data_IF_715293463218
#
_entry.id   IF_715293463218
#
_cell.length_a   1.000
_cell.length_b   1.000
_cell.length_c   1.000
_cell.angle_alpha   90.00
_cell.angle_beta   90.00
_cell.angle_gamma   90.00
#
_symmetry.space_group_name_H-M   'P 1'
#
loop_
_entity.id
_entity.type
_entity.pdbx_description
1 polymer ?
#
# COMPACT_ATOMS: atom_id res chain seq x y z
N UNK A 1 -0.66 -11.06 28.92
CA UNK A 1 -1.51 -10.17 28.01
C UNK A 1 -1.98 -9.11 29.25
N UNK A 2 -1.73 -7.58 29.34
CA UNK A 2 -2.21 -6.93 30.28
C UNK A 2 -3.59 -6.31 30.31
N UNK A 3 -3.99 -5.98 30.65
CA UNK A 3 -5.76 -5.29 31.21
C UNK A 3 -5.40 -3.87 30.22
N UNK A 4 -4.15 -3.05 30.00
CA UNK A 4 -3.69 -2.07 30.16
C UNK A 4 -3.49 -1.77 28.48
N UNK A 5 -3.14 -2.86 27.92
CA UNK A 5 -2.32 -3.33 26.42
C UNK A 5 -3.11 -2.40 25.83
N UNK A 6 -2.72 -1.49 25.11
CA UNK A 6 -3.85 -1.10 23.61
C UNK A 6 -3.63 -1.61 22.21
N UNK A 7 -4.42 -1.88 21.63
CA UNK A 7 -4.98 -2.95 20.47
C UNK A 7 -5.36 -2.52 19.38
N UNK A 8 -4.56 -2.34 18.27
CA UNK A 8 -4.59 -1.40 17.09
C UNK A 8 -4.98 -3.00 15.78
N UNK A 9 -5.61 -2.27 15.31
CA UNK A 9 -6.46 -3.31 14.09
C UNK A 9 -5.21 -3.02 12.82
N UNK A 10 -4.86 -3.99 12.24
CA UNK A 10 -4.16 -4.14 11.14
C UNK A 10 -4.99 -3.75 10.00
N UNK A 11 -4.16 -4.22 8.90
CA UNK A 11 -4.84 -3.90 7.70
C UNK A 11 -5.43 -5.27 7.29
N UNK A 12 -5.22 -6.42 7.71
CA UNK A 12 -6.29 -8.09 7.66
C UNK A 12 -7.23 -7.62 8.59
N UNK A 13 -7.02 -7.26 9.50
CA UNK A 13 -8.28 -6.80 10.71
C UNK A 13 -9.28 -6.14 9.61
N UNK A 14 -9.01 -5.23 9.39
CA UNK A 14 -9.57 -4.02 8.63
C UNK A 14 -10.26 -5.12 8.05
N UNK A 15 -9.77 -5.72 6.30
CA UNK A 15 -10.45 -6.81 5.63
C UNK A 15 -10.84 -7.33 5.81
N UNK A 16 -11.31 -8.03 7.10
CA UNK A 16 -11.95 -8.87 7.70
C UNK A 16 -13.38 -8.39 8.31
N UNK A 17 -13.05 -7.03 8.84
CA UNK A 17 -14.50 -6.13 9.50
C UNK A 17 -15.13 -5.71 8.57
N UNK A 18 -14.48 -5.57 7.02
CA UNK A 18 -15.45 -5.17 6.18
C UNK A 18 -15.99 -5.83 5.38
N UNK A 19 -15.28 -7.01 5.74
CA UNK A 19 -16.39 -8.62 5.16
C UNK A 19 -15.75 -8.77 3.83
N UNK A 20 -14.67 -8.29 3.38
CA UNK A 20 -14.10 -8.77 1.93
C UNK A 20 -13.61 -9.94 2.32
N UNK A 21 -13.06 -10.39 3.55
CA UNK A 21 -12.49 -11.69 3.97
C UNK A 21 -13.18 -12.35 5.47
N UNK A 22 -13.47 -13.44 5.00
CA UNK A 22 -13.98 -14.35 5.99
C UNK A 22 -13.61 -15.61 6.68
N UNK A 23 -12.11 -15.26 7.31
CA UNK A 23 -11.55 -16.00 8.00
C UNK A 23 -11.47 -16.47 9.65
N UNK A 24 -12.31 -15.37 10.14
CA UNK A 24 -12.53 -15.56 11.48
C UNK A 24 -14.21 -16.23 11.50
N UNK A 25 -14.39 -16.66 12.86
CA UNK A 25 -15.68 -17.07 13.13
C UNK A 25 -16.36 -15.14 13.72
N UNK A 26 -17.77 -15.45 13.54
CA UNK A 26 -18.53 -14.44 13.76
C UNK A 26 -18.29 -13.41 15.45
N UNK A 27 -18.29 -14.59 15.93
CA UNK A 27 -17.80 -13.75 17.65
C UNK A 27 -15.86 -13.19 17.63
N UNK A 28 -15.13 -13.68 16.73
CA UNK A 28 -13.81 -13.13 16.56
C UNK A 28 -14.15 -11.69 16.09
N UNK A 29 -14.75 -11.68 14.67
CA UNK A 29 -14.82 -10.50 14.11
C UNK A 29 -15.81 -9.45 14.86
N UNK A 30 -16.45 -9.64 15.99
CA UNK A 30 -17.57 -9.13 16.65
C UNK A 30 -16.29 -8.07 17.26
N UNK A 31 -15.50 -8.87 18.18
CA UNK A 31 -14.48 -8.35 19.34
C UNK A 31 -13.27 -7.30 17.91
N UNK A 32 -13.03 -8.09 17.12
CA UNK A 32 -11.88 -7.08 15.83
C UNK A 32 -12.88 -5.78 15.80
N UNK A 33 -13.84 -5.73 15.40
CA UNK A 33 -14.91 -4.27 15.23
C UNK A 33 -14.37 -3.11 16.31
N UNK A 34 -14.61 -3.82 17.48
CA UNK A 34 -14.49 -2.91 19.10
C UNK A 34 -13.31 -2.82 18.98
N UNK A 35 -12.11 -3.23 18.68
CA UNK A 35 -10.54 -2.78 18.88
C UNK A 35 -10.47 -1.49 17.76
N UNK A 36 -10.27 -0.54 18.42
CA UNK A 36 -9.90 0.79 17.71
C UNK A 36 -8.42 1.71 17.47
N UNK A 37 -7.74 0.40 18.49
CA UNK A 37 -6.27 1.44 18.87
C UNK A 37 -6.75 2.90 20.03
N UNK A 38 -7.53 2.59 20.46
CA UNK A 38 -7.66 4.22 21.51
C UNK A 38 -8.16 3.02 22.74
N UNK A 39 -8.63 2.17 23.04
CA UNK A 39 -9.36 1.23 23.88
C UNK A 39 -8.56 0.07 24.36
N UNK A 40 -8.55 0.22 25.86
CA UNK A 40 -7.35 -0.92 26.27
C UNK A 40 -8.23 -2.43 26.21
N UNK A 41 -7.05 -3.10 26.79
CA UNK A 41 -7.92 -4.36 26.81
C UNK A 41 -9.54 -4.83 28.01
N UNK A 42 -9.11 -3.99 28.93
CA UNK A 42 -9.85 -3.71 29.85
C UNK A 42 -11.15 -2.76 29.67
N UNK A 43 -11.43 -2.03 28.31
CA UNK A 43 -12.08 -1.37 28.34
C UNK A 43 -12.91 -2.16 27.04
N UNK A 44 -12.13 -2.65 26.50
CA UNK A 44 -12.47 -3.38 25.38
C UNK A 44 -13.69 -4.40 26.13
N UNK A 45 -13.20 -5.20 27.16
CA UNK A 45 -14.28 -6.59 27.97
C UNK A 45 -15.52 -5.74 28.40
N UNK A 46 -15.22 -4.50 29.13
CA UNK A 46 -16.73 -3.93 29.10
C UNK A 46 -17.23 -3.55 28.05
N UNK A 47 -16.96 -2.90 27.38
CA UNK A 47 -18.18 -2.99 25.75
C UNK A 47 -18.55 -4.39 25.36
N UNK A 48 -17.60 -5.37 25.61
CA UNK A 48 -18.26 -6.85 25.47
C UNK A 48 -18.93 -7.54 26.35
N UNK A 49 -20.01 -7.03 27.23
CA UNK A 49 -20.75 -7.34 28.03
C UNK A 49 -21.19 -8.60 28.56
N UNK A 50 -21.12 -9.51 27.62
CA UNK A 50 -21.16 -11.13 27.41
C UNK A 50 -20.24 -12.31 27.41
N UNK A 51 -18.99 -11.55 27.30
CA UNK A 51 -17.53 -12.46 27.30
C UNK A 51 -17.07 -12.18 28.54
N UNK A 52 -16.83 -13.55 29.10
CA UNK A 52 -15.44 -13.80 30.00
C UNK A 52 -14.16 -13.32 29.47
N UNK A 53 -13.63 -12.67 30.62
CA UNK A 53 -12.27 -12.20 30.62
C UNK A 53 -11.08 -13.17 29.87
N UNK A 54 -11.34 -14.52 30.67
CA UNK A 54 -10.61 -15.41 29.88
C UNK A 54 -11.11 -15.90 28.47
N UNK A 55 -12.14 -16.13 28.09
CA UNK A 55 -12.10 -16.39 26.63
C UNK A 55 -11.57 -14.88 26.02
N UNK A 56 -12.07 -13.08 26.36
CA UNK A 56 -11.46 -12.47 26.01
C UNK A 56 -10.32 -12.29 25.18
N UNK A 57 -9.09 -13.28 26.70
CA UNK A 57 -7.99 -12.96 26.12
C UNK A 57 -7.35 -13.90 25.21
N UNK A 58 -8.12 -15.28 25.30
CA UNK A 58 -7.93 -16.22 23.88
C UNK A 58 -8.34 -15.44 22.98
N UNK A 59 -9.22 -14.84 22.51
CA UNK A 59 -9.42 -14.38 21.41
C UNK A 59 -8.64 -13.38 21.29
N UNK A 60 -7.96 -12.83 22.18
CA UNK A 60 -7.32 -11.68 21.42
C UNK A 60 -5.69 -12.25 21.34
N UNK A 61 -5.36 -13.31 22.23
CA UNK A 61 -3.83 -13.87 21.60
C UNK A 61 -4.32 -14.75 20.25
N UNK A 62 -5.27 -14.89 20.31
CA UNK A 62 -5.69 -15.85 18.57
C UNK A 62 -5.55 -14.81 17.60
N UNK A 63 -5.82 -13.44 17.63
CA UNK A 63 -6.40 -12.48 16.37
C UNK A 63 -4.86 -12.02 16.34
N UNK A 64 -4.05 -11.62 17.73
CA UNK A 64 -2.66 -11.16 17.42
C UNK A 64 -2.29 -11.82 16.76
N UNK A 65 -1.42 -14.09 17.01
CA UNK A 65 -1.17 -15.03 16.70
C UNK A 65 -1.42 -14.99 14.72
N UNK A 66 -2.46 -15.13 14.34
CA UNK A 66 -3.35 -14.66 13.01
C UNK A 66 -2.98 -13.32 12.24
N UNK A 67 -2.34 -12.13 13.12
CA UNK A 67 -2.09 -11.02 12.57
C UNK A 67 -3.48 -9.40 12.48
N UNK A 68 -3.90 -10.25 12.91
CA UNK A 68 -5.49 -9.05 12.82
C UNK A 68 -5.54 -8.09 13.52
N UNK A 69 -4.97 -7.90 14.44
CA UNK A 69 -4.94 -7.05 15.66
C UNK A 69 -2.88 -6.88 16.17
N UNK A 70 -2.83 -5.22 16.31
CA UNK A 70 -1.05 -5.48 17.10
C UNK A 70 -1.17 -5.25 18.18
N UNK A 71 -0.62 -5.22 18.99
CA UNK A 71 -0.01 -4.67 20.26
C UNK A 71 0.53 -3.21 20.08
N UNK A 72 -0.05 -2.37 20.93
CA UNK A 72 0.35 -1.11 20.72
C UNK A 72 1.30 -0.69 22.09
N UNK A 73 2.25 -1.22 22.23
CA UNK A 73 3.45 -1.19 23.08
C UNK A 73 4.07 0.34 23.07
N UNK A 74 3.28 1.23 23.62
CA UNK A 74 4.25 2.88 23.87
C UNK A 74 5.64 2.38 24.69
N UNK A 75 6.51 2.45 23.82
CA UNK A 75 7.48 2.06 24.09
C UNK A 75 8.00 3.06 25.10
N UNK A 76 8.78 2.92 26.14
CA UNK A 76 9.94 3.64 26.97
C UNK A 76 11.09 3.83 25.65
N UNK A 77 11.07 4.79 25.54
CA UNK A 77 12.20 5.15 24.47
C UNK A 77 13.51 4.33 24.55
N UNK A 78 13.92 3.54 23.39
CA UNK A 78 14.83 2.82 22.85
C UNK A 78 14.66 1.38 22.63
N UNK A 79 14.17 1.51 21.25
CA UNK A 79 14.98 0.75 20.06
C UNK A 79 14.06 1.12 18.66
N UNK A 80 14.50 2.30 17.68
CA UNK A 80 14.74 2.49 16.46
C UNK A 80 14.25 0.31 15.90
N UNK A 81 13.25 0.50 15.76
CA UNK A 81 13.06 -0.43 14.60
C UNK A 81 13.91 0.78 12.72
N UNK A 82 15.12 -0.46 12.30
CA UNK A 82 15.51 -0.12 11.58
C UNK A 82 14.85 -0.87 10.36
N UNK A 83 13.33 -0.20 9.99
CA UNK A 83 12.82 -0.23 8.94
C UNK A 83 13.58 0.88 7.83
N UNK A 84 14.04 0.48 6.98
CA UNK A 84 14.72 1.04 6.23
C UNK A 84 13.30 1.05 5.19
N UNK A 85 12.39 1.80 5.25
CA UNK A 85 11.57 2.15 4.61
C UNK A 85 11.97 3.12 3.87
N UNK A 86 12.90 3.52 2.94
CA UNK A 86 13.15 4.06 2.06
C UNK A 86 12.10 4.58 0.95
N UNK A 87 11.17 4.86 1.42
CA UNK A 87 9.89 5.04 0.65
C UNK A 87 9.73 7.22 1.13
N UNK A 88 11.25 7.54 1.06
CA UNK A 88 11.28 9.17 0.89
C UNK A 88 11.44 9.48 -0.63
N UNK A 89 10.80 8.30 -1.32
CA UNK A 89 10.32 8.64 -2.83
C UNK A 89 9.03 9.55 -2.57
N UNK A 90 9.30 10.95 -2.43
CA UNK A 90 8.89 11.68 -3.24
C UNK A 90 7.65 11.60 -3.71
N UNK A 91 6.68 11.31 -2.76
CA UNK A 91 4.83 11.41 -4.02
C UNK A 91 4.49 12.93 -4.49
N UNK A 92 5.55 12.94 -5.43
CA UNK A 92 5.20 13.81 -6.38
C UNK A 92 4.61 12.91 -7.58
N UNK A 93 2.96 13.10 -7.67
CA UNK A 93 2.48 12.26 -8.52
C UNK A 93 2.92 12.89 -10.36
N UNK A 94 3.57 14.46 -10.20
CA UNK A 94 3.48 14.85 -11.31
C UNK A 94 5.65 14.16 -12.33
N UNK A 95 5.86 12.85 -11.72
CA UNK A 95 6.64 12.96 -12.51
C UNK A 95 6.13 11.27 -13.48
N UNK A 96 5.13 10.88 -12.85
CA UNK A 96 4.61 9.77 -13.41
C UNK A 96 3.74 10.07 -15.15
N UNK A 97 3.45 11.44 -14.53
CA UNK A 97 2.72 12.21 -15.69
C UNK A 97 4.00 12.37 -17.19
N UNK A 98 4.95 12.79 -16.98
CA UNK A 98 6.44 13.22 -17.48
C UNK A 98 7.07 12.00 -18.22
N UNK A 99 7.23 10.83 -17.90
CA UNK A 99 7.57 10.21 -18.33
C UNK A 99 6.76 9.62 -19.60
N UNK A 100 5.88 9.51 -19.65
CA UNK A 100 4.71 9.21 -20.78
C UNK A 100 4.92 9.65 -22.33
N UNK A 101 5.20 11.29 -21.75
CA UNK A 101 5.56 12.19 -22.97
C UNK A 101 6.59 11.97 -23.44
N UNK A 102 8.04 11.82 -22.05
CA UNK A 102 9.29 11.99 -22.63
C UNK A 102 9.66 10.59 -23.94
N UNK A 103 8.95 9.57 -23.42
CA UNK A 103 9.05 8.30 -24.35
C UNK A 103 8.31 8.68 -25.74
N UNK A 104 6.96 9.39 -25.47
CA UNK A 104 6.20 9.57 -26.89
C UNK A 104 6.85 10.51 -27.74
N UNK A 105 7.55 11.38 -27.47
CA UNK A 105 8.52 12.76 -28.34
C UNK A 105 9.24 11.61 -28.97
N UNK A 106 10.27 11.03 -27.50
CA UNK A 106 11.63 10.62 -28.54
C UNK A 106 11.47 9.78 -29.76
N UNK A 107 10.04 8.56 -29.79
CA UNK A 107 9.83 7.86 -31.13
C UNK A 107 9.27 8.88 -32.01
N UNK A 108 8.83 9.95 -32.01
CA UNK A 108 8.41 10.54 -33.02
C UNK A 108 9.39 11.59 -33.80
N UNK A 109 10.28 11.80 -32.80
CA UNK A 109 11.47 12.69 -33.34
C UNK A 109 12.54 11.80 -34.60
N UNK A 110 12.51 10.61 -33.61
CA UNK A 110 13.45 9.56 -34.70
C UNK A 110 12.84 9.44 -35.91
N UNK A 111 10.83 8.95 -35.72
CA UNK A 111 10.59 8.41 -37.16
C UNK A 111 10.42 9.60 -37.93
N UNK A 112 10.18 11.28 -37.73
CA UNK A 112 10.48 12.71 -38.41
C UNK A 112 11.85 12.24 -39.49
N UNK A 113 12.92 11.99 -38.20
CA UNK A 113 14.00 12.24 -38.81
C UNK A 113 14.57 11.24 -40.08
N UNK A 114 13.62 9.98 -39.82
CA UNK A 114 13.90 9.01 -41.21
C UNK A 114 13.28 9.44 -42.23
N UNK A 115 12.55 9.84 -41.92
CA UNK A 115 11.05 10.05 -43.34
C UNK A 115 12.04 11.69 -44.26
N UNK A 116 12.47 12.33 -43.10
CA UNK A 116 13.30 13.54 -43.67
C UNK A 116 13.95 13.36 -44.54
N UNK A 117 15.10 12.41 -43.73
CA UNK A 117 16.55 11.60 -44.71
C UNK A 117 15.65 11.28 -46.23
N UNK A 118 14.43 10.16 -45.97
CA UNK A 118 14.39 9.73 -47.65
C UNK A 118 13.84 10.49 -48.38
N UNK A 119 12.80 11.58 -48.01
CA UNK A 119 11.96 12.66 -49.09
C UNK A 119 13.57 13.76 -49.44
N UNK A 120 14.62 13.91 -48.83
CA UNK A 120 16.04 14.64 -49.31
C UNK A 120 16.84 13.86 -50.25
N UNK A 121 17.00 12.31 -49.59
CA UNK A 121 17.44 11.65 -50.76
C UNK A 121 16.62 11.23 -51.80
N UNK A 122 15.46 11.27 -52.14
CA UNK A 122 14.64 11.47 -53.69
C UNK A 122 14.56 12.51 -54.01
N UNK A 123 14.90 13.98 -53.61
CA UNK A 123 15.23 15.46 -54.26
C UNK A 123 16.38 15.45 -54.88
N UNK A 124 16.99 14.78 -54.65
CA UNK A 124 18.72 14.66 -55.08
C UNK A 124 19.43 13.57 -56.26
N UNK A 125 18.10 12.22 -56.19
CA UNK A 125 17.72 11.59 -57.29
C UNK A 125 17.09 12.43 -58.44
N UNK A 126 16.37 13.21 -58.56
CA UNK A 126 15.23 14.30 -59.46
C UNK A 126 16.06 15.31 -60.46
N UNK A 127 17.31 15.98 -60.02
CA UNK A 127 17.98 16.98 -60.61
C UNK A 127 19.44 17.08 -61.13
N UNK A 128 19.37 16.54 -62.24
CA UNK A 128 19.92 16.60 -63.55
C UNK A 128 20.04 15.53 -64.50
N UNK A 129 19.45 15.90 -65.74
CA UNK A 129 20.36 15.73 -67.47
C UNK A 129 21.33 16.71 -67.60
N UNK A 130 21.80 16.61 -68.75
CA UNK A 130 21.74 15.79 -69.63
C UNK A 130 23.78 15.47 -70.22
N UNK A 131 23.58 14.85 -71.46
CA UNK A 131 24.73 14.80 -72.59
C UNK A 131 25.68 14.26 -72.65
N UNK A 132 25.42 13.11 -73.66
CA UNK A 132 26.60 13.10 -74.72
C UNK A 132 25.53 12.47 -75.98
#
# INVERSE_FOLDING_TARGET
>A
MDRKTVLTKTAKGLMEVTGRTSLLPRELRNVLSHVDGKATVGDLQRKLDGLSEAKLQQMLVRLIREGFVREFVSAPHSVSPSSQFSTRQDLDFSDLLKHDKAEAERLQAAEAALVGAMVRARAQTGANPPAA
#
